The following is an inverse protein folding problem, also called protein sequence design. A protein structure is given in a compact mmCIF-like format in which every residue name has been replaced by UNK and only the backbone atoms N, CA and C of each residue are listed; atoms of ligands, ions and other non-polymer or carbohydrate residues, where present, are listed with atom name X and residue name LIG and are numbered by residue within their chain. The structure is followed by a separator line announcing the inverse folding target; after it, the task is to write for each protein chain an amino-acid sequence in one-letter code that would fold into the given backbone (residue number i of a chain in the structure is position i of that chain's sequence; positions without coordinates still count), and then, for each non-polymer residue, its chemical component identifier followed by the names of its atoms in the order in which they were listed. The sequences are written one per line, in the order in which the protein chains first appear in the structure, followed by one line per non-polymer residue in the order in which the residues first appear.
data_IF_055747776925
#
_entry.id   IF_055747776925
#
_cell.length_a   1.000
_cell.length_b   1.000
_cell.length_c   1.000
_cell.angle_alpha   90.00
_cell.angle_beta   90.00
_cell.angle_gamma   90.00
#
_symmetry.space_group_name_H-M   'P 1'
#
loop_
_entity.id
_entity.type
_entity.pdbx_description
1 polymer ?
#
# COMPACT_ATOMS: atom_id res chain seq x y z
N UNK A 1 -30.13 40.68 28.37
CA UNK A 1 -29.07 40.70 28.80
C UNK A 1 -27.99 39.27 28.63
N UNK A 2 -27.18 39.25 27.92
CA UNK A 2 -25.95 38.27 27.20
C UNK A 2 -25.87 37.59 28.25
N UNK A 3 -25.28 36.20 27.97
CA UNK A 3 -24.19 35.36 28.42
C UNK A 3 -24.06 34.30 27.65
N UNK A 4 -22.27 33.87 27.95
CA UNK A 4 -22.03 33.01 26.52
C UNK A 4 -21.21 32.62 27.49
N UNK A 5 -20.80 30.99 27.27
CA UNK A 5 -19.87 30.36 27.38
C UNK A 5 -20.26 28.40 26.31
N UNK A 6 -19.66 28.06 25.09
CA UNK A 6 -18.17 27.75 24.96
C UNK A 6 -17.64 26.73 25.70
N UNK A 7 -17.85 25.55 25.06
CA UNK A 7 -16.86 24.85 25.45
C UNK A 7 -17.08 23.54 23.96
N UNK A 8 -16.07 23.64 23.29
CA UNK A 8 -14.92 22.99 22.97
C UNK A 8 -14.74 21.46 22.69
N UNK A 9 -15.30 21.05 21.77
CA UNK A 9 -15.40 19.98 21.24
C UNK A 9 -14.04 19.32 20.11
N UNK A 10 -12.96 19.34 20.87
CA UNK A 10 -11.37 18.95 20.09
C UNK A 10 -12.01 17.72 19.99
N UNK A 11 -11.77 17.50 18.12
CA UNK A 11 -12.42 15.93 18.20
C UNK A 11 -10.84 15.77 17.34
N UNK A 12 -9.90 14.84 18.74
CA UNK A 12 -9.23 14.20 18.72
C UNK A 12 -9.26 12.92 17.59
N UNK A 13 -9.25 13.23 16.53
CA UNK A 13 -8.61 12.58 15.76
C UNK A 13 -7.87 10.83 15.64
N UNK A 14 -7.58 10.29 16.75
CA UNK A 14 -6.87 9.43 17.25
C UNK A 14 -6.79 8.46 15.38
N UNK A 15 -5.61 8.43 15.37
CA UNK A 15 -5.22 7.81 14.14
C UNK A 15 -4.53 6.75 15.15
N UNK A 16 -4.90 4.99 14.67
CA UNK A 16 -4.33 4.12 15.25
C UNK A 16 -3.10 4.22 15.10
N UNK A 17 -2.32 4.89 16.11
CA UNK A 17 -1.00 4.17 16.15
C UNK A 17 -0.65 2.67 15.35
N UNK A 18 0.01 2.36 14.40
CA UNK A 18 0.81 1.31 14.11
C UNK A 18 1.49 0.98 14.93
N UNK A 19 1.36 0.36 16.42
CA UNK A 19 2.43 0.08 17.36
C UNK A 19 2.25 -1.56 16.98
N UNK A 20 3.62 -1.56 16.39
CA UNK A 20 4.16 -3.35 15.76
C UNK A 20 4.70 -3.79 17.79
N UNK A 21 3.65 -4.58 18.40
CA UNK A 21 3.91 -4.86 19.69
C UNK A 21 5.50 -6.11 18.90
N UNK A 22 5.94 -5.70 18.99
CA UNK A 22 7.44 -6.46 19.45
C UNK A 22 7.03 -7.50 20.82
N UNK A 23 6.89 -8.48 20.11
CA UNK A 23 6.58 -9.68 21.22
C UNK A 23 8.22 -9.73 22.03
N UNK A 24 8.27 -9.34 23.57
CA UNK A 24 9.44 -9.15 23.86
C UNK A 24 9.74 -10.57 24.44
N UNK A 25 10.64 -11.61 23.94
CA UNK A 25 11.16 -12.62 24.22
C UNK A 25 12.40 -11.95 24.94
N UNK A 26 12.53 -12.39 26.42
CA UNK A 26 13.62 -12.36 27.34
C UNK A 26 15.35 -12.75 26.66
N UNK A 27 15.13 -13.39 25.66
CA UNK A 27 16.06 -13.93 24.76
C UNK A 27 17.11 -12.62 23.71
N UNK A 28 16.37 -11.61 24.19
CA UNK A 28 16.50 -10.81 22.81
C UNK A 28 17.91 -9.69 23.08
N UNK A 29 18.71 -9.73 24.43
CA UNK A 29 19.78 -9.09 24.74
C UNK A 29 21.02 -8.58 23.34
N UNK A 30 20.97 -9.63 22.58
CA UNK A 30 21.82 -10.02 21.38
C UNK A 30 21.00 -9.76 20.10
N UNK A 31 20.27 -9.21 19.53
CA UNK A 31 19.72 -9.18 18.17
C UNK A 31 20.71 -8.12 17.96
N UNK A 32 21.60 -8.48 17.31
CA UNK A 32 22.66 -7.93 15.89
C UNK A 32 22.03 -6.70 15.62
N UNK A 33 22.52 -5.72 16.48
CA UNK A 33 22.20 -4.30 15.63
C UNK A 33 21.83 -3.71 14.16
N UNK A 34 22.24 -4.75 13.28
CA UNK A 34 21.43 -4.63 12.15
C UNK A 34 20.42 -5.04 11.57
N UNK A 35 19.65 -6.50 12.58
CA UNK A 35 18.79 -6.72 12.21
C UNK A 35 17.24 -5.42 12.80
N UNK A 36 18.10 -4.71 13.59
CA UNK A 36 17.41 -3.38 13.84
C UNK A 36 16.55 -2.29 12.83
N UNK A 37 18.00 -2.28 12.33
CA UNK A 37 18.43 -0.89 11.37
C UNK A 37 17.47 -1.57 10.20
N UNK A 38 17.65 -3.01 9.45
CA UNK A 38 16.74 -3.31 8.46
C UNK A 38 14.79 -3.25 8.80
N UNK A 39 14.47 -3.32 10.16
CA UNK A 39 13.61 -3.62 10.56
C UNK A 39 12.62 -1.84 10.61
N UNK A 40 13.97 -1.13 10.80
CA UNK A 40 13.37 0.54 11.24
C UNK A 40 13.26 0.90 9.98
N UNK A 41 13.75 0.42 9.10
CA UNK A 41 14.36 0.87 7.31
C UNK A 41 12.64 0.21 7.05
N UNK A 42 12.38 -1.19 7.04
CA UNK A 42 11.20 -1.39 6.12
C UNK A 42 9.78 -0.91 6.88
N UNK A 43 9.81 -0.31 8.25
CA UNK A 43 8.70 -0.04 8.82
C UNK A 43 8.49 1.57 8.23
N UNK A 44 10.05 2.43 7.88
CA UNK A 44 9.80 3.47 7.45
C UNK A 44 8.85 3.93 6.18
N UNK A 45 9.54 2.95 5.41
CA UNK A 45 9.23 2.62 4.14
C UNK A 45 8.05 2.02 3.71
N UNK A 46 6.87 1.47 4.63
CA UNK A 46 5.84 1.15 4.96
C UNK A 46 4.90 2.84 5.27
N UNK A 47 5.40 3.31 5.95
CA UNK A 47 5.10 4.57 6.44
C UNK A 47 4.50 5.55 5.78
N UNK A 48 5.48 5.72 4.78
CA UNK A 48 5.66 6.59 3.30
C UNK A 48 5.05 5.91 2.86
N UNK A 49 4.90 5.18 2.24
CA UNK A 49 3.80 4.04 1.46
C UNK A 49 2.47 4.65 1.21
N UNK A 50 2.39 4.92 2.79
CA UNK A 50 0.48 5.01 3.50
C UNK A 50 0.30 6.46 3.41
N UNK A 51 1.78 6.75 3.43
CA UNK A 51 1.31 8.58 3.51
C UNK A 51 1.20 9.35 2.13
N UNK A 52 2.11 8.60 1.06
CA UNK A 52 1.91 8.79 -0.42
C UNK A 52 0.17 8.75 -0.54
N UNK A 53 -0.11 7.57 -0.45
CA UNK A 53 -1.46 7.14 -0.93
C UNK A 53 -2.58 8.34 -0.11
N UNK A 54 -2.39 8.55 1.49
CA UNK A 54 -3.18 9.01 1.30
C UNK A 54 -3.53 10.27 1.27
N UNK A 55 -2.08 11.43 0.53
CA UNK A 55 -2.20 13.12 0.65
C UNK A 55 -3.00 12.86 -1.07
N UNK A 56 -3.32 11.74 -1.25
CA UNK A 56 -4.28 11.79 -2.79
C UNK A 56 -5.35 12.45 -2.77
N UNK A 57 -6.26 12.27 -1.08
CA UNK A 57 -7.07 12.10 -0.47
C UNK A 57 -7.79 13.29 0.61
N UNK A 58 -6.62 14.26 0.54
CA UNK A 58 -7.00 15.90 1.10
C UNK A 58 -8.01 16.10 0.11
N UNK A 59 -9.00 16.56 0.98
CA UNK A 59 -9.94 17.79 -0.27
C UNK A 59 -9.33 18.94 -0.11
N UNK A 60 -8.45 19.26 0.31
CA UNK A 60 -8.23 20.62 0.37
C UNK A 60 -7.37 21.10 -0.74
N UNK A 61 -8.36 20.96 -2.39
CA UNK A 61 -7.83 21.18 -3.41
C UNK A 61 -9.19 21.51 -4.31
N UNK A 62 -10.24 22.02 -3.72
CA UNK A 62 -11.36 22.73 -4.09
C UNK A 62 -11.18 23.87 -3.74
N UNK A 63 -10.68 24.89 -3.80
CA UNK A 63 -10.25 26.56 -4.24
C UNK A 63 -8.66 27.03 -4.49
N UNK A 64 -8.46 27.09 -5.82
CA UNK A 64 -8.11 27.84 -6.81
C UNK A 64 -8.38 27.78 -8.00
N UNK A 65 -8.58 28.76 -8.70
CA UNK A 65 -8.49 28.95 -10.20
C UNK A 65 -7.42 28.91 -11.00
N UNK A 66 -7.34 28.43 -12.17
CA UNK A 66 -5.98 28.47 -12.96
C UNK A 66 -5.55 29.66 -13.42
N UNK A 67 -5.34 30.54 -12.46
CA UNK A 67 -3.69 31.83 -13.36
C UNK A 67 -3.08 31.25 -13.50
N UNK A 68 -2.57 31.23 -14.68
CA UNK A 68 -1.21 31.51 -15.13
C UNK A 68 0.47 31.82 -14.97
N UNK A 69 1.19 31.20 -15.54
CA UNK A 69 2.99 30.99 -15.01
C UNK A 69 3.48 30.76 -13.50
N UNK A 70 3.79 29.46 -13.87
CA UNK A 70 5.11 29.37 -13.49
C UNK A 70 6.11 28.20 -14.83
N UNK A 71 7.37 28.60 -15.15
CA UNK A 71 7.43 27.47 -15.95
C UNK A 71 8.71 26.65 -15.17
N UNK A 72 8.60 25.39 -14.48
CA UNK A 72 9.52 24.54 -13.94
C UNK A 72 9.69 23.44 -15.91
N UNK A 73 10.86 23.82 -16.19
CA UNK A 73 11.50 23.67 -17.33
C UNK A 73 11.80 22.01 -16.64
N UNK A 74 11.49 21.29 -17.64
CA UNK A 74 11.56 19.80 -17.45
C UNK A 74 12.81 19.57 -18.79
N UNK A 75 14.20 19.66 -18.97
CA UNK A 75 15.03 19.14 -19.77
C UNK A 75 14.19 18.32 -20.62
N UNK A 76 14.64 19.00 -22.23
CA UNK A 76 14.22 18.44 -23.23
C UNK A 76 15.35 16.59 -23.44
N UNK A 77 14.35 16.05 -23.11
CA UNK A 77 14.77 14.45 -23.73
C UNK A 77 15.51 14.58 -25.16
N UNK A 78 16.49 14.56 -25.56
CA UNK A 78 17.00 14.43 -26.68
C UNK A 78 16.84 13.01 -27.64
N UNK A 79 16.04 13.24 -28.98
CA UNK A 79 15.38 12.06 -29.31
C UNK A 79 17.18 11.01 -29.78
N UNK A 80 16.27 9.73 -29.90
CA UNK A 80 17.49 8.80 -29.72
C UNK A 80 18.10 8.58 -31.10
N UNK A 81 18.96 8.91 -30.96
CA UNK A 81 20.21 8.85 -32.57
C UNK A 81 19.73 7.01 -33.47
N UNK A 82 19.62 7.80 -34.69
CA UNK A 82 19.56 6.57 -35.60
C UNK A 82 20.74 5.67 -35.18
N UNK A 83 20.27 4.43 -35.00
CA UNK A 83 20.99 3.34 -35.13
C UNK A 83 21.91 2.93 -36.25
N UNK A 84 23.05 2.29 -36.33
CA UNK A 84 23.99 2.01 -37.72
C UNK A 84 23.30 0.34 -38.11
N UNK A 85 23.61 -0.23 -38.88
CA UNK A 85 23.41 -1.46 -39.22
C UNK A 85 24.81 -3.05 -38.51
N UNK A 86 25.78 -2.01 -38.05
CA UNK A 86 26.40 -2.94 -37.02
C UNK A 86 26.48 -2.78 -35.97
N UNK A 87 25.38 -2.20 -35.08
CA UNK A 87 24.93 -2.12 -33.87
C UNK A 87 24.20 -3.09 -33.45
N UNK A 88 23.54 -3.41 -34.97
CA UNK A 88 21.98 -4.72 -34.96
C UNK A 88 22.50 -5.73 -34.87
N UNK A 89 23.73 -6.02 -35.11
CA UNK A 89 24.75 -7.40 -34.92
C UNK A 89 25.05 -8.11 -33.10
N UNK A 90 24.88 -6.71 -32.46
CA UNK A 90 25.65 -7.24 -31.33
C UNK A 90 24.45 -7.78 -30.53
N UNK A 91 23.03 -7.37 -30.41
CA UNK A 91 22.08 -7.51 -29.41
C UNK A 91 21.57 -8.86 -29.56
N UNK A 92 21.80 -9.95 -30.60
CA UNK A 92 21.37 -11.11 -31.12
C UNK A 92 22.37 -12.11 -29.96
N UNK A 93 23.11 -11.85 -28.85
CA UNK A 93 23.50 -13.08 -27.82
C UNK A 93 23.54 -12.26 -26.47
N UNK A 94 22.09 -12.76 -26.13
CA UNK A 94 21.82 -12.04 -24.31
C UNK A 94 20.58 -12.72 -23.92
N UNK A 95 20.40 -13.56 -22.92
CA UNK A 95 19.31 -14.13 -22.60
C UNK A 95 18.13 -13.20 -22.40
N UNK A 96 17.23 -14.19 -22.93
CA UNK A 96 15.67 -13.86 -22.90
C UNK A 96 15.27 -13.60 -21.35
N UNK A 97 15.69 -12.13 -20.63
CA UNK A 97 14.73 -12.17 -19.01
C UNK A 97 13.87 -10.74 -19.78
N UNK A 98 12.60 -11.32 -19.86
CA UNK A 98 11.71 -10.56 -20.08
C UNK A 98 11.51 -9.42 -19.45
N UNK A 99 11.89 -8.04 -19.91
CA UNK A 99 11.16 -6.89 -19.18
C UNK A 99 9.42 -6.58 -18.81
N UNK A 100 9.39 -6.71 -17.50
CA UNK A 100 7.49 -6.92 -17.15
C UNK A 100 8.23 -5.49 -17.45
N UNK A 101 8.12 -5.09 -18.53
CA UNK A 101 7.64 -3.37 -18.63
C UNK A 101 5.93 -3.15 -18.88
N UNK A 102 5.72 -3.45 -17.59
CA UNK A 102 4.06 -2.73 -17.23
C UNK A 102 3.93 -1.12 -17.52
N UNK A 103 3.40 -0.97 -18.47
CA UNK A 103 3.41 0.29 -18.78
C UNK A 103 2.21 0.59 -18.19
N UNK A 104 2.96 1.72 -16.95
CA UNK A 104 2.32 2.09 -15.97
C UNK A 104 0.96 3.41 -16.69
N UNK A 105 -0.33 3.35 -17.22
CA UNK A 105 -1.31 3.87 -17.25
C UNK A 105 -1.09 4.61 -15.99
N UNK A 106 -0.76 5.14 -14.97
CA UNK A 106 -0.87 5.68 -13.67
C UNK A 106 -1.07 6.80 -13.98
N UNK A 107 -2.41 7.61 -14.14
CA UNK A 107 -3.21 8.80 -13.68
C UNK A 107 -3.31 8.72 -12.46
N UNK A 108 -1.74 8.77 -11.27
CA UNK A 108 -1.29 9.31 -10.33
C UNK A 108 0.02 9.43 -9.78
N UNK A 109 0.53 10.55 -10.13
CA UNK A 109 2.13 10.31 -9.47
C UNK A 109 2.35 9.71 -8.43
N UNK A 110 1.30 9.58 -7.28
CA UNK A 110 1.68 9.48 -5.89
C UNK A 110 1.06 8.08 -5.27
N UNK A 111 0.59 7.53 -6.40
CA UNK A 111 -0.01 6.38 -6.43
C UNK A 111 0.69 5.28 -6.97
N UNK A 112 1.93 5.39 -7.58
CA UNK A 112 3.08 4.71 -8.75
C UNK A 112 4.21 4.36 -7.52
N UNK A 113 4.86 5.76 -7.02
CA UNK A 113 5.29 5.85 -5.69
C UNK A 113 4.80 5.16 -4.30
N UNK A 114 4.12 5.18 -4.21
CA UNK A 114 3.41 3.89 -2.91
C UNK A 114 3.73 2.39 -3.43
N UNK A 115 3.56 2.04 -4.36
CA UNK A 115 3.45 0.66 -4.96
C UNK A 115 5.34 0.43 -4.60
N UNK A 116 6.06 1.17 -5.00
CA UNK A 116 7.66 1.35 -5.05
C UNK A 116 8.01 1.49 -3.91
N UNK A 117 8.06 2.26 -2.78
CA UNK A 117 8.20 2.02 -2.03
C UNK A 117 7.71 0.74 -0.50
N UNK A 118 6.12 0.17 -0.81
CA UNK A 118 6.30 -0.65 -0.40
C UNK A 118 6.60 -2.53 -1.20
N UNK A 119 6.89 -2.46 -2.36
CA UNK A 119 7.80 -3.39 -2.96
C UNK A 119 9.24 -2.96 -2.38
N UNK A 120 9.88 -1.69 -2.29
CA UNK A 120 11.36 -1.80 -1.26
C UNK A 120 11.51 -2.35 0.07
N UNK A 121 10.30 -1.87 0.61
CA UNK A 121 9.80 -2.60 1.86
C UNK A 121 9.51 -4.13 2.18
N UNK A 122 9.10 -4.86 0.97
CA UNK A 122 8.94 -6.55 0.96
C UNK A 122 10.52 -7.09 0.66
N UNK A 123 11.69 -6.39 -0.49
CA UNK A 123 12.34 -6.66 -0.66
C UNK A 123 13.47 -6.86 0.38
N UNK A 124 13.49 -5.44 1.13
CA UNK A 124 14.19 -5.28 2.66
C UNK A 124 13.78 -6.37 3.38
N UNK A 125 12.61 -6.80 3.67
CA UNK A 125 12.25 -8.08 4.21
C UNK A 125 12.81 -9.17 3.97
N UNK A 126 12.80 -9.45 2.78
CA UNK A 126 12.98 -10.45 1.89
C UNK A 126 15.15 -10.76 1.95
N UNK A 127 15.88 -9.48 1.97
CA UNK A 127 17.35 -10.15 2.09
C UNK A 127 17.64 -9.83 3.43
N UNK A 128 16.83 -9.13 4.82
CA UNK A 128 17.15 -9.55 5.87
C UNK A 128 16.79 -10.73 6.45
N UNK A 129 15.86 -11.45 6.05
CA UNK A 129 15.48 -12.13 6.27
C UNK A 129 14.65 -12.37 7.25
N UNK A 130 13.66 -10.73 7.05
CA UNK A 130 13.01 -10.57 8.53
C UNK A 130 10.98 -10.80 8.51
N UNK A 131 10.60 -10.99 9.22
CA UNK A 131 9.23 -11.67 9.36
C UNK A 131 8.49 -10.77 9.80
N UNK A 132 7.65 -10.51 8.29
CA UNK A 132 6.71 -9.17 8.80
C UNK A 132 5.46 -9.92 9.65
N UNK A 133 4.98 -8.73 10.75
CA UNK A 133 3.81 -8.98 11.16
C UNK A 133 2.52 -9.29 10.14
N UNK A 134 1.66 -10.24 10.42
CA UNK A 134 1.07 -10.14 9.21
C UNK A 134 -0.25 -9.32 9.25
N UNK A 135 -0.81 -8.55 10.11
CA UNK A 135 -1.49 -7.15 9.71
C UNK A 135 -0.47 -5.92 8.67
N UNK A 136 0.49 -6.20 9.29
CA UNK A 136 1.31 -5.68 8.45
C UNK A 136 1.26 -6.30 6.48
N UNK A 137 1.70 -7.19 6.51
CA UNK A 137 1.70 -8.96 5.35
C UNK A 137 0.40 -8.10 4.57
N UNK A 138 -0.95 -8.14 5.28
CA UNK A 138 -2.38 -8.14 4.93
C UNK A 138 -2.49 -6.86 4.16
N UNK A 139 -1.98 -5.80 4.37
CA UNK A 139 -2.03 -4.55 3.90
C UNK A 139 -1.32 -4.44 2.83
N UNK A 140 -0.42 -5.00 2.00
CA UNK A 140 -0.02 -4.94 1.15
C UNK A 140 -0.49 -5.99 0.18
N UNK A 141 -0.46 -5.47 -1.25
CA UNK A 141 -0.86 -6.27 -2.53
C UNK A 141 0.30 -7.57 -2.56
N UNK A 142 -0.23 -8.53 -2.57
CA UNK A 142 1.02 -9.69 -3.18
C UNK A 142 1.50 -9.33 -4.76
N UNK A 143 0.40 -8.61 -5.76
CA UNK A 143 1.03 -9.31 -6.73
C UNK A 143 2.21 -7.36 -7.16
N UNK A 144 0.91 -6.49 -6.73
CA UNK A 144 1.78 -5.10 -7.34
C UNK A 144 2.19 -4.34 -6.17
N UNK A 145 2.47 -4.45 -5.37
CA UNK A 145 2.68 -3.97 -3.86
C UNK A 145 1.98 -3.13 -3.39
N UNK A 146 0.79 -2.77 -4.28
CA UNK A 146 0.38 -1.63 -3.71
C UNK A 146 -0.51 -2.02 -1.93
N UNK A 147 -0.48 -0.45 -1.20
CA UNK A 147 -0.80 -0.84 0.33
C UNK A 147 -2.67 -0.26 -0.14
N UNK A 148 -2.69 -1.47 0.49
CA UNK A 148 -4.35 -1.67 0.71
C UNK A 148 -5.38 -1.47 1.79
N UNK A 149 -5.73 0.01 1.85
CA UNK A 149 -6.63 0.67 2.48
C UNK A 149 -8.17 0.43 2.35
N UNK A 150 -9.04 -0.33 3.00
CA UNK A 150 -10.32 -0.64 2.91
C UNK A 150 -10.87 0.50 2.22
N UNK A 151 -12.05 0.22 0.94
CA UNK A 151 -13.42 1.16 0.49
C UNK A 151 -12.14 2.21 0.13
N UNK A 152 -10.74 2.19 -0.47
CA UNK A 152 -10.34 3.14 -1.01
C UNK A 152 -9.28 2.30 -2.41
N UNK A 153 -8.44 1.50 -1.77
CA UNK A 153 -7.59 0.98 -2.84
C UNK A 153 -7.79 -0.58 -2.81
N UNK A 154 -8.78 -0.95 -1.78
CA UNK A 154 -9.17 -2.02 -1.71
C UNK A 154 -10.51 -2.39 -1.51
N UNK A 155 -11.10 -3.79 -1.36
CA UNK A 155 -12.63 -4.07 -1.24
C UNK A 155 -12.57 -5.13 0.19
N UNK A 156 -13.15 -5.02 1.14
CA UNK A 156 -13.08 -6.26 2.30
C UNK A 156 -14.07 -6.64 1.92
N UNK A 157 -14.91 -7.95 1.94
CA UNK A 157 -15.87 -8.58 2.26
C UNK A 157 -15.83 -10.13 3.31
N UNK A 158 -16.75 -10.23 4.09
CA UNK A 158 -16.44 -11.47 4.66
C UNK A 158 -17.47 -12.35 4.14
N UNK A 159 -17.06 -13.77 3.91
CA UNK A 159 -17.76 -14.50 3.23
C UNK A 159 -17.66 -16.04 4.60
N UNK A 160 -18.44 -16.48 4.59
CA UNK A 160 -18.48 -17.83 5.06
C UNK A 160 -18.79 -18.50 3.72
N UNK A 161 -18.19 -19.89 3.85
CA UNK A 161 -18.11 -20.97 2.49
C UNK A 161 -19.14 -22.05 3.21
N UNK A 162 -19.40 -23.07 2.63
CA UNK A 162 -20.49 -24.23 2.97
C UNK A 162 -19.93 -25.29 4.52
N UNK A 163 -18.77 -25.00 4.36
CA UNK A 163 -18.41 -25.23 5.93
C UNK A 163 -18.43 -24.60 6.99
N UNK A 164 -19.23 -23.55 7.06
CA UNK A 164 -19.86 -22.50 7.90
C UNK A 164 -18.04 -21.33 8.15
N UNK A 165 -17.00 -21.94 7.55
CA UNK A 165 -15.84 -21.10 7.82
C UNK A 165 -16.33 -19.96 7.30
N UNK A 166 -16.11 -19.02 8.50
CA UNK A 166 -15.57 -17.38 7.74
C UNK A 166 -14.33 -17.05 7.36
N UNK A 167 -14.23 -16.39 6.39
CA UNK A 167 -13.30 -16.00 5.32
C UNK A 167 -13.41 -14.03 5.22
N UNK A 168 -12.33 -13.31 5.28
CA UNK A 168 -11.78 -12.07 5.43
C UNK A 168 -11.32 -12.34 3.53
N UNK A 169 -12.18 -11.53 2.95
CA UNK A 169 -11.36 -11.37 1.52
C UNK A 169 -11.41 -10.17 0.96
N UNK A 170 -9.96 -9.69 0.74
CA UNK A 170 -9.71 -8.67 0.75
C UNK A 170 -9.38 -9.01 -1.03
N UNK A 171 -9.74 -7.55 -2.06
CA UNK A 171 -9.31 -7.63 -3.23
C UNK A 171 -8.66 -6.41 -3.49
N UNK A 172 -7.74 -6.46 -4.23
CA UNK A 172 -7.12 -5.00 -4.71
C UNK A 172 -8.00 -4.21 -6.09
N UNK A 173 -8.08 -3.30 -5.60
CA UNK A 173 -9.23 -2.47 -6.51
C UNK A 173 -8.46 -1.98 -7.92
N UNK A 174 -6.70 -1.95 -7.82
CA UNK A 174 -5.87 -1.99 -9.19
C UNK A 174 -5.59 -2.72 -9.51
N UNK A 175 -5.21 -4.02 -9.22
CA UNK A 175 -5.09 -5.29 -10.16
C UNK A 175 -5.93 -6.45 -9.57
N UNK A 176 -6.90 -6.44 -8.65
CA UNK A 176 -7.87 -7.39 -9.05
C UNK A 176 -7.50 -8.48 -8.10
N UNK A 177 -6.30 -8.34 -7.59
CA UNK A 177 -5.72 -9.71 -6.96
C UNK A 177 -6.46 -10.00 -5.55
N UNK A 178 -6.67 -11.41 -5.08
CA UNK A 178 -7.53 -11.69 -3.92
C UNK A 178 -6.93 -12.23 -2.85
N UNK A 179 -6.78 -11.71 -1.60
CA UNK A 179 -6.34 -12.31 -0.35
C UNK A 179 -7.56 -12.95 0.38
N UNK A 180 -7.57 -14.19 0.70
CA UNK A 180 -8.46 -14.33 1.93
C UNK A 180 -7.75 -15.19 3.06
N UNK A 181 -8.17 -14.99 4.00
CA UNK A 181 -7.79 -15.30 5.77
C UNK A 181 -8.94 -15.82 6.15
N UNK A 182 -8.57 -16.99 6.78
CA UNK A 182 -9.51 -17.70 7.67
C UNK A 182 -9.70 -17.19 8.92
N UNK A 183 -10.86 -16.18 8.97
CA UNK A 183 -11.29 -15.92 10.38
C UNK A 183 -11.79 -16.98 11.86
N UNK A 184 -11.64 -16.65 12.75
CA UNK A 184 -11.54 -17.36 13.71
C UNK A 184 -13.31 -17.42 13.99
N UNK A 185 -14.11 -18.78 14.41
CA UNK A 185 -15.19 -19.02 14.47
C UNK A 185 -16.03 -18.25 15.61
N UNK A 186 -15.09 -17.36 16.08
CA UNK A 186 -15.54 -16.87 17.30
C UNK A 186 -15.80 -14.85 17.35
N UNK A 187 -15.03 -14.77 16.01
CA UNK A 187 -15.01 -13.33 15.05
C UNK A 187 -16.59 -13.52 14.73
N UNK A 188 -17.37 -12.38 15.52
CA UNK A 188 -18.72 -11.37 14.87
C UNK A 188 -18.39 -10.07 14.29
N UNK A 189 -18.35 -10.36 12.68
CA UNK A 189 -18.14 -8.93 12.10
C UNK A 189 -18.84 -7.48 12.83
N UNK A 190 -18.83 -6.81 13.14
CA UNK A 190 -19.37 -5.97 14.03
C UNK A 190 -19.94 -4.97 12.08
N UNK A 191 -21.13 -4.90 11.97
CA UNK A 191 -21.55 -4.51 10.74
C UNK A 191 -22.12 -5.40 9.66
N UNK A 192 -21.77 -6.42 9.38
CA UNK A 192 -22.10 -7.44 8.57
C UNK A 192 -23.42 -7.58 8.58
N UNK A 193 -24.19 -7.16 8.04
CA UNK A 193 -25.90 -7.49 7.92
C UNK A 193 -25.46 -9.06 7.47
N UNK A 194 -26.17 -9.92 8.16
CA UNK A 194 -26.50 -11.45 7.61
C UNK A 194 -27.66 -11.19 6.32
N UNK A 195 -27.28 -12.45 5.83
CA UNK A 195 -27.30 -12.60 4.38
C UNK A 195 -28.53 -12.85 3.99
N UNK A 196 -28.76 -12.55 2.12
CA UNK A 196 -29.83 -13.03 1.29
C UNK A 196 -31.02 -14.24 1.96
N UNK A 197 -31.89 -13.61 1.91
CA UNK A 197 -33.43 -14.24 1.30
C UNK A 197 -33.17 -14.43 0.21
N UNK A 198 -33.87 -16.14 0.58
CA UNK A 198 -34.30 -17.06 -0.87
C UNK A 198 -34.99 -16.35 -1.83
N UNK A 199 -34.79 -16.12 -3.17
CA UNK A 199 -35.40 -15.94 -4.45
C UNK A 199 -35.10 -17.32 -4.59
N UNK A 200 -36.38 -17.80 -4.85
CA UNK A 200 -37.07 -18.96 -5.30
C UNK A 200 -37.26 -18.64 -7.20
#
# INVERSE_FOLDING_TARGET
MDAISKTGNTGAHMQPNIVIRVLDNSNAKKRTVPARAELHRMNFLLQASTLMLRQTRSPASTALPPDQSEAAQVPAITKPGRMTRAEKRAAKKGTKLKPVRMELKDQMPSASLSRILAQQARQVGKKAVLRMAPETKQRICTRCSLQLEPDVTSTVRFRRNKSKVLFKVTTCLSCKTVSRIRMDPKYEPKGAALPAEEVS
#
